data_IF_776636159180
#
_entry.id   IF_776636159180
#
_cell.length_a   1.000
_cell.length_b   1.000
_cell.length_c   1.000
_cell.angle_alpha   90.00
_cell.angle_beta   90.00
_cell.angle_gamma   90.00
#
_symmetry.space_group_name_H-M   'P 1'
#
loop_
_entity.id
_entity.type
_entity.pdbx_description
1 polymer ?
#
# COMPACT_ATOMS: atom_id res chain seq x y z
N UNK A 1 -13.42 11.72 3.14
CA UNK A 1 -12.76 11.78 4.55
C UNK A 1 -12.49 13.55 4.73
N UNK A 2 -11.13 13.64 3.66
CA UNK A 2 -10.58 14.65 4.01
C UNK A 2 -11.73 15.90 3.50
N UNK A 3 -12.76 15.94 2.75
CA UNK A 3 -14.42 17.71 3.12
C UNK A 3 -14.60 17.56 4.40
N UNK A 4 -15.21 15.99 4.46
CA UNK A 4 -15.89 15.91 6.10
C UNK A 4 -15.24 16.90 7.56
N UNK A 5 -13.78 15.82 6.98
CA UNK A 5 -13.01 16.91 8.29
C UNK A 5 -12.50 18.15 7.97
N UNK A 6 -12.63 19.03 7.06
CA UNK A 6 -12.81 20.43 6.76
C UNK A 6 -14.46 21.22 7.20
N UNK A 7 -14.91 19.95 6.54
CA UNK A 7 -16.50 20.92 6.99
C UNK A 7 -16.92 20.46 9.03
N UNK A 8 -16.47 19.37 9.20
CA UNK A 8 -16.47 19.19 10.89
C UNK A 8 -15.28 19.23 11.46
N UNK A 9 -14.76 20.11 11.39
CA UNK A 9 -13.45 20.38 11.99
C UNK A 9 -13.71 20.61 13.23
N UNK A 10 -14.34 21.65 13.81
CA UNK A 10 -14.94 21.61 15.52
C UNK A 10 -15.50 20.39 16.28
N UNK A 11 -16.16 19.71 15.75
CA UNK A 11 -16.74 18.29 16.56
C UNK A 11 -15.62 17.60 16.69
N UNK A 12 -14.50 17.20 15.99
CA UNK A 12 -13.00 16.45 16.33
C UNK A 12 -11.74 17.29 16.31
N UNK A 13 -11.68 18.23 17.70
CA UNK A 13 -11.05 18.76 17.91
C UNK A 13 -9.12 18.38 17.90
N UNK A 14 -9.25 17.01 18.48
CA UNK A 14 -8.64 16.11 18.71
C UNK A 14 -7.70 16.05 17.33
N UNK A 15 -8.41 15.55 16.37
CA UNK A 15 -7.78 15.60 14.82
C UNK A 15 -7.31 15.78 14.11
N UNK A 16 -5.94 16.57 14.56
CA UNK A 16 -4.96 17.42 13.95
C UNK A 16 -4.88 17.27 13.06
N UNK A 17 -4.75 16.15 11.95
CA UNK A 17 -4.28 15.79 10.78
C UNK A 17 -5.01 15.98 9.72
N UNK A 18 -5.24 15.67 8.59
CA UNK A 18 -6.44 15.34 7.76
C UNK A 18 -6.05 13.63 7.58
N UNK A 19 -7.00 13.00 7.66
CA UNK A 19 -7.18 11.85 7.27
C UNK A 19 -6.29 10.84 6.08
N UNK A 20 -6.29 11.62 4.99
CA UNK A 20 -5.20 11.75 4.25
C UNK A 20 -3.86 10.98 4.61
N UNK A 21 -3.01 12.12 5.16
CA UNK A 21 -1.63 12.55 5.51
C UNK A 21 -1.64 11.11 6.74
N UNK A 22 -2.48 10.92 7.28
CA UNK A 22 -2.63 9.42 8.54
C UNK A 22 -2.65 8.20 7.58
N UNK A 23 -3.51 8.12 6.79
CA UNK A 23 -3.15 7.14 5.26
C UNK A 23 -1.93 7.14 4.82
N UNK A 24 -1.28 8.20 4.12
CA UNK A 24 -0.08 7.82 3.48
C UNK A 24 0.92 7.26 4.44
N UNK A 25 0.66 8.38 5.96
CA UNK A 25 1.81 7.37 6.75
C UNK A 25 1.85 6.19 7.13
N UNK A 26 0.65 6.48 7.79
CA UNK A 26 0.55 5.26 8.82
C UNK A 26 -0.24 3.34 8.28
N UNK A 27 -0.76 4.00 7.05
CA UNK A 27 -1.14 2.78 6.14
C UNK A 27 -0.68 1.78 5.23
N UNK A 28 -1.03 0.43 5.35
CA UNK A 28 -0.18 -0.24 4.18
C UNK A 28 -1.54 -1.05 3.58
N UNK A 29 -1.63 -1.38 2.75
CA UNK A 29 -2.90 -2.27 1.88
C UNK A 29 -1.81 -3.33 1.06
N UNK A 30 -2.31 -4.36 1.22
CA UNK A 30 -1.70 -5.82 0.16
C UNK A 30 -2.17 -5.94 -0.71
N UNK A 31 -1.50 -6.69 -1.82
CA UNK A 31 -2.08 -7.15 -3.15
C UNK A 31 -3.15 -7.78 -3.19
N UNK A 32 -3.05 -8.54 -2.29
CA UNK A 32 -4.30 -9.54 -2.34
C UNK A 32 -5.58 -9.15 -1.65
N UNK A 33 -6.82 -9.63 -2.37
CA UNK A 33 -7.11 -10.30 -3.84
C UNK A 33 -6.70 -9.09 -5.24
N UNK A 34 -5.47 -9.70 -5.74
CA UNK A 34 -5.06 -8.73 -6.97
C UNK A 34 -6.15 -9.69 -8.07
N UNK A 35 -6.61 -11.26 -8.37
CA UNK A 35 -6.53 -11.90 -9.05
C UNK A 35 -8.50 -11.73 -9.08
N UNK A 36 -8.86 -11.14 -8.44
CA UNK A 36 -10.17 -10.68 -8.72
C UNK A 36 -10.96 -9.40 -9.55
N UNK A 37 -11.62 -10.61 -10.84
CA UNK A 37 -11.81 -9.77 -12.23
C UNK A 37 -12.91 -8.57 -12.19
N UNK A 38 -11.99 -7.47 -12.01
CA UNK A 38 -12.55 -5.97 -12.34
C UNK A 38 -11.32 -5.27 -12.43
N UNK A 39 -10.73 -4.41 -13.47
CA UNK A 39 -9.49 -5.08 -13.53
C UNK A 39 -8.16 -5.05 -12.82
N UNK A 40 -7.83 -6.10 -12.89
CA UNK A 40 -6.39 -6.11 -11.77
C UNK A 40 -5.51 -4.79 -12.78
N UNK A 41 -5.23 -4.63 -13.78
CA UNK A 41 -4.76 -3.25 -14.78
C UNK A 41 -5.55 -1.81 -14.08
N UNK A 42 -6.73 -2.01 -13.06
CA UNK A 42 -6.79 -0.78 -12.86
C UNK A 42 -6.53 -0.19 -11.64
N UNK A 43 -6.32 -1.26 -10.52
CA UNK A 43 -5.47 -1.06 -9.01
C UNK A 43 -3.87 -0.41 -9.67
N UNK A 44 -3.27 -1.44 -10.18
CA UNK A 44 -1.97 -1.02 -10.61
C UNK A 44 -1.71 -0.17 -11.62
N UNK A 45 -2.98 0.72 -12.47
CA UNK A 45 -2.75 1.68 -13.10
C UNK A 45 -3.31 2.88 -12.24
N UNK A 46 -3.76 3.33 -11.45
CA UNK A 46 -4.08 3.79 -10.41
C UNK A 46 -3.02 3.89 -9.42
N UNK A 47 -1.95 2.65 -9.24
CA UNK A 47 -1.01 3.13 -8.15
C UNK A 47 0.34 3.90 -8.70
N UNK A 48 0.09 3.40 -10.43
CA UNK A 48 1.03 4.27 -11.15
C UNK A 48 1.18 5.18 -11.23
N UNK A 49 -0.46 5.62 -11.59
CA UNK A 49 -0.43 7.21 -12.04
C UNK A 49 -0.78 8.03 -11.52
N UNK A 50 -1.25 7.99 -9.67
CA UNK A 50 -1.54 8.51 -8.44
C UNK A 50 -0.30 8.26 -7.98
N UNK A 51 1.05 7.31 -7.86
CA UNK A 51 2.30 7.62 -7.05
C UNK A 51 2.16 7.40 -5.85
N UNK A 52 1.28 6.09 -5.29
CA UNK A 52 1.11 5.79 -4.32
C UNK A 52 1.37 4.35 -4.00
N UNK A 53 2.87 3.95 -4.98
CA UNK A 53 3.15 2.86 -4.41
C UNK A 53 3.50 2.58 -3.20
N UNK A 54 3.84 3.29 -2.38
CA UNK A 54 4.86 3.36 -1.15
C UNK A 54 3.76 2.36 0.12
N UNK A 55 2.60 2.90 -0.36
CA UNK A 55 1.32 2.39 0.13
C UNK A 55 0.94 0.62 -0.05
N UNK A 56 1.43 0.03 -1.06
CA UNK A 56 1.28 -1.26 -0.92
C UNK A 56 2.64 -2.00 -1.02
N UNK A 57 1.78 -3.09 -0.55
CA UNK A 57 2.92 -4.64 -0.11
C UNK A 57 2.03 -5.81 -0.51
N UNK A 58 3.44 -6.61 -0.85
CA UNK A 58 2.91 -7.86 -1.58
C UNK A 58 2.59 -8.65 -0.57
N UNK A 59 1.49 -10.06 -0.68
CA UNK A 59 0.74 -10.11 0.08
C UNK A 59 0.48 -12.17 -0.60
N UNK A 60 0.37 -12.53 -0.46
CA UNK A 60 -0.05 -14.19 -0.82
C UNK A 60 -1.64 -14.78 -0.41
N UNK A 61 -1.87 -14.20 0.89
CA UNK A 61 -2.88 -14.53 1.73
C UNK A 61 -2.91 -16.10 2.04
N UNK A 62 -1.98 -16.63 1.48
CA UNK A 62 -1.64 -18.33 2.15
C UNK A 62 -2.02 -18.90 3.26
N UNK A 63 -2.98 -19.60 3.71
CA UNK A 63 -3.48 -20.78 2.76
C UNK A 63 -4.56 -20.78 2.14
N UNK A 64 -5.29 -19.60 1.86
CA UNK A 64 -6.52 -18.94 1.06
C UNK A 64 -6.67 -19.68 -0.32
N UNK A 65 -7.75 -20.25 -0.53
CA UNK A 65 -7.94 -21.06 -1.95
C UNK A 65 -7.68 -20.11 -2.91
N UNK A 66 -7.52 -19.04 -3.29
CA UNK A 66 -7.62 -17.94 -3.83
C UNK A 66 -6.38 -17.47 -3.53
N UNK A 67 -5.16 -18.00 -2.99
CA UNK A 67 -3.43 -17.91 -3.00
C UNK A 67 -2.93 -16.97 -4.12
N UNK A 68 -2.65 -15.49 -3.54
CA UNK A 68 -1.73 -15.15 -4.92
C UNK A 68 -0.71 -15.94 -5.27
N UNK A 69 -0.43 -16.21 -6.33
CA UNK A 69 1.28 -16.91 -6.27
C UNK A 69 2.47 -15.54 -6.42
N UNK A 70 3.54 -15.77 -5.85
CA UNK A 70 4.56 -13.98 -6.29
C UNK A 70 4.51 -13.83 -7.97
N UNK A 71 4.78 -15.34 -8.19
CA UNK A 71 5.53 -14.56 -9.99
C UNK A 71 4.43 -14.37 -10.72
N UNK A 72 2.86 -14.82 -10.33
CA UNK A 72 1.66 -14.06 -11.19
C UNK A 72 1.30 -12.03 -10.70
N UNK A 73 1.60 -12.28 -9.37
CA UNK A 73 1.40 -10.89 -9.17
C UNK A 73 2.40 -9.60 -9.78
N UNK A 74 3.84 -10.17 -9.87
CA UNK A 74 4.79 -10.22 -10.51
C UNK A 74 4.99 -9.72 -11.52
N UNK A 75 4.12 -10.08 -12.83
CA UNK A 75 3.62 -10.72 -13.55
C UNK A 75 2.82 -9.40 -14.31
N UNK A 76 1.82 -9.02 -13.49
CA UNK A 76 1.23 -7.74 -13.62
C UNK A 76 1.64 -6.16 -13.19
N UNK A 77 2.40 -6.42 -12.32
CA UNK A 77 3.10 -5.19 -11.84
C UNK A 77 4.19 -4.19 -13.18
N UNK A 78 3.94 -3.07 -13.37
CA UNK A 78 5.22 -2.31 -13.66
C UNK A 78 6.51 -2.37 -13.57
N UNK A 79 7.28 -2.53 -14.15
CA UNK A 79 8.81 -2.80 -13.66
C UNK A 79 9.64 -2.34 -12.61
N UNK A 80 8.80 -0.60 -12.93
CA UNK A 80 9.31 -0.13 -11.82
C UNK A 80 8.56 0.05 -10.27
N UNK A 81 7.01 -0.66 -9.99
CA UNK A 81 6.88 -0.92 -9.00
C UNK A 81 7.06 -2.32 -8.38
N UNK A 82 7.68 -3.30 -9.39
CA UNK A 82 8.02 -4.69 -8.57
C UNK A 82 9.25 -4.26 -7.60
N UNK A 83 10.02 -3.73 -7.49
CA UNK A 83 11.23 -3.55 -6.41
C UNK A 83 10.62 -3.71 -4.79
N UNK A 84 9.29 -2.10 -5.29
CA UNK A 84 9.05 -1.70 -3.88
C UNK A 84 8.05 -2.63 -3.72
N UNK A 85 6.64 -2.48 -4.10
CA UNK A 85 5.51 -3.53 -3.77
C UNK A 85 6.14 -4.79 -3.33
N UNK A 86 6.91 -5.44 -3.82
CA UNK A 86 7.38 -7.01 -3.60
C UNK A 86 8.17 -7.37 -2.22
N UNK A 87 8.95 -6.12 -1.96
CA UNK A 87 9.57 -6.30 -0.70
C UNK A 87 10.17 -5.22 -0.08
N UNK A 88 10.27 -3.88 -1.28
CA UNK A 88 11.58 -2.79 -0.38
C UNK A 88 10.29 -2.18 0.24
N UNK A 89 8.91 -1.95 0.35
CA UNK A 89 7.69 -1.07 1.29
C UNK A 89 7.85 -1.70 2.31
N UNK A 90 7.89 -3.17 2.62
CA UNK A 90 7.64 -4.10 3.85
C UNK A 90 8.96 -3.77 4.46
N UNK A 91 9.92 -3.77 3.93
CA UNK A 91 11.25 -3.66 4.64
C UNK A 91 11.53 -2.45 5.26
N UNK A 92 11.07 -1.60 4.89
CA UNK A 92 11.14 -0.32 4.92
C UNK A 92 9.91 0.13 6.86
N UNK A 93 8.73 -1.07 6.35
CA UNK A 93 7.58 -0.92 7.34
C UNK A 93 8.19 -1.23 8.64
N UNK A 94 8.35 -2.20 8.74
CA UNK A 94 8.46 -3.80 9.46
C UNK A 94 10.16 -3.26 9.73
N UNK A 95 11.32 -2.46 9.68
CA UNK A 95 12.23 -1.80 9.75
C UNK A 95 13.38 -2.75 9.76
N UNK A 96 13.44 -3.62 9.03
CA UNK A 96 14.30 -5.03 8.50
C UNK A 96 14.95 -4.73 7.05
N UNK A 97 15.19 -3.48 7.11
CA UNK A 97 16.32 -2.79 5.88
C UNK A 97 17.79 -2.99 6.36
N UNK A 98 18.05 -3.88 5.70
CA UNK A 98 19.92 -4.03 6.53
C UNK A 98 20.72 -3.35 6.46
N UNK A 99 20.53 -1.98 5.24
CA UNK A 99 21.65 -0.70 5.30
C UNK A 99 20.94 0.48 6.34
N UNK A 100 19.54 0.25 7.30
CA UNK A 100 19.16 0.78 8.22
C UNK A 100 19.57 0.12 9.41
N UNK A 101 21.19 -0.08 9.83
CA UNK A 101 21.31 -0.62 11.11
C UNK A 101 20.91 0.78 12.04
N UNK A 102 20.23 1.01 13.00
CA UNK A 102 20.15 1.81 13.99
C UNK A 102 20.94 3.27 14.43
N UNK A 103 20.13 4.31 13.75
CA UNK A 103 20.85 5.74 14.24
C UNK A 103 19.40 5.81 15.17
N UNK A 104 19.54 4.99 16.41
CA UNK A 104 18.71 5.99 17.76
C UNK A 104 19.24 7.48 18.13
#
# INVERSE_FOLDING_TARGET
MDRHWREFREAYPWLRRKPSEVVAERVRFTTQPLENPTPARDLVDIIEFTGIDQLFMFSSDYPHHDTDEPDWVLGHLPPRLRERIMGANALDFYGLNPGRSDQQ
#
